data_IF_552256231339
#
_entry.id   IF_552256231339
#
_cell.length_a   1.000
_cell.length_b   1.000
_cell.length_c   1.000
_cell.angle_alpha   90.00
_cell.angle_beta   90.00
_cell.angle_gamma   90.00
#
_symmetry.space_group_name_H-M   'P 1'
#
loop_
_entity.id
_entity.type
_entity.pdbx_description
1 polymer ?
#
# COMPACT_ATOMS: atom_id res chain seq x y z
N UNK A 1 -11.69 -38.87 -74.40
CA UNK A 1 -10.31 -39.41 -73.93
C UNK A 1 -9.71 -37.68 -73.80
N UNK A 2 -9.46 -36.97 -72.30
CA UNK A 2 -8.90 -37.26 -71.51
C UNK A 2 -8.70 -35.33 -70.55
N UNK A 3 -8.50 -35.19 -69.71
CA UNK A 3 -9.30 -35.75 -68.24
C UNK A 3 -9.30 -34.36 -67.77
N UNK A 4 -10.00 -33.89 -66.47
CA UNK A 4 -9.87 -33.14 -64.58
C UNK A 4 -9.06 -32.12 -64.84
N UNK A 5 -9.76 -31.05 -64.23
CA UNK A 5 -9.82 -29.94 -63.12
C UNK A 5 -8.69 -29.53 -62.71
N UNK A 6 -8.99 -28.27 -62.22
CA UNK A 6 -9.73 -28.12 -60.95
C UNK A 6 -9.85 -26.57 -60.60
N UNK A 7 -10.58 -26.04 -59.99
CA UNK A 7 -11.16 -24.69 -59.86
C UNK A 7 -10.06 -24.18 -58.52
N UNK A 8 -9.69 -23.00 -58.75
CA UNK A 8 -9.00 -22.39 -57.55
C UNK A 8 -9.63 -20.96 -57.31
N UNK A 9 -10.58 -20.60 -56.67
CA UNK A 9 -11.06 -18.92 -55.92
C UNK A 9 -9.99 -18.28 -55.36
N UNK A 10 -9.86 -17.39 -55.82
CA UNK A 10 -8.36 -16.28 -55.17
C UNK A 10 -9.23 -15.22 -55.12
N UNK A 11 -10.03 -14.83 -53.61
CA UNK A 11 -9.45 -13.90 -52.56
C UNK A 11 -9.36 -12.87 -52.60
N UNK A 12 -10.32 -11.84 -52.01
CA UNK A 12 -10.55 -10.23 -51.78
C UNK A 12 -9.61 -9.68 -50.91
N UNK A 13 -8.72 -8.67 -51.17
CA UNK A 13 -7.97 -8.40 -49.84
C UNK A 13 -9.07 -6.89 -48.99
N UNK A 14 -9.37 -7.79 -48.09
CA UNK A 14 -10.17 -6.82 -46.93
C UNK A 14 -9.29 -5.97 -46.40
N UNK A 15 -9.17 -4.19 -47.13
CA UNK A 15 -8.06 -3.78 -46.04
C UNK A 15 -8.76 -3.57 -44.32
N UNK A 16 -8.67 -3.91 -43.91
CA UNK A 16 -8.33 -3.68 -42.46
C UNK A 16 -7.43 -2.78 -41.60
N UNK A 17 -8.40 -1.45 -41.20
CA UNK A 17 -8.49 -1.00 -39.53
C UNK A 17 -6.27 -0.70 -39.05
N UNK A 18 -6.52 0.77 -38.90
CA UNK A 18 -5.51 1.27 -37.71
C UNK A 18 -6.40 2.32 -37.11
N UNK A 19 -7.21 1.90 -36.15
CA UNK A 19 -7.96 2.96 -35.26
C UNK A 19 -7.18 2.83 -34.05
N UNK A 20 -5.60 3.79 -33.72
CA UNK A 20 -4.88 4.07 -33.07
C UNK A 20 -5.88 4.53 -31.52
N UNK A 21 -6.32 3.42 -31.15
CA UNK A 21 -6.67 3.72 -29.35
C UNK A 21 -5.66 4.26 -28.55
N UNK A 22 -5.44 5.52 -28.12
CA UNK A 22 -4.59 5.43 -27.36
C UNK A 22 -5.07 5.53 -25.90
N UNK A 23 -4.91 4.39 -25.10
CA UNK A 23 -5.37 4.40 -23.90
C UNK A 23 -4.61 5.22 -22.87
N UNK A 24 -4.83 5.17 -22.36
CA UNK A 24 -3.75 6.13 -21.26
C UNK A 24 -3.91 5.65 -20.15
N UNK A 25 -2.82 4.50 -19.67
CA UNK A 25 -3.24 3.65 -19.09
C UNK A 25 -1.33 3.01 -18.80
N UNK A 26 -0.66 3.38 -17.78
CA UNK A 26 0.29 2.94 -16.83
C UNK A 26 1.07 3.96 -15.85
N UNK A 27 0.92 4.79 -15.38
CA UNK A 27 1.20 5.92 -14.73
C UNK A 27 1.73 6.12 -13.35
N UNK A 28 0.07 5.03 -12.99
CA UNK A 28 0.22 5.16 -10.97
C UNK A 28 0.57 3.77 -10.54
N UNK A 29 1.19 3.06 -10.94
CA UNK A 29 1.14 1.14 -10.32
C UNK A 29 2.86 1.19 -10.11
N UNK A 30 3.41 2.10 -9.35
CA UNK A 30 4.71 1.96 -8.69
C UNK A 30 4.71 3.09 -7.77
N UNK A 31 4.25 4.01 -7.22
CA UNK A 31 4.20 4.27 -6.03
C UNK A 31 4.05 3.76 -5.09
N UNK A 32 4.72 3.58 -3.80
CA UNK A 32 4.99 2.95 -2.63
C UNK A 32 4.22 3.78 -1.67
N UNK A 33 3.09 3.18 -1.49
CA UNK A 33 2.34 4.06 -0.27
C UNK A 33 1.74 3.54 0.75
N UNK A 34 1.91 3.99 2.29
CA UNK A 34 0.75 3.73 3.09
C UNK A 34 0.07 4.62 3.45
N UNK A 35 -1.53 4.48 4.17
CA UNK A 35 -2.68 5.43 4.33
C UNK A 35 -3.40 5.16 5.33
N UNK A 36 -3.97 5.63 5.85
CA UNK A 36 -5.16 5.56 6.88
C UNK A 36 -5.91 5.78 6.49
N UNK A 37 -6.91 4.76 6.55
CA UNK A 37 -8.35 4.43 5.83
C UNK A 37 -9.39 4.42 6.97
N UNK A 38 -9.07 4.08 8.13
CA UNK A 38 -10.04 4.57 9.49
C UNK A 38 -9.28 5.01 10.70
N UNK A 39 -9.55 5.80 11.50
CA UNK A 39 -10.47 6.43 11.12
C UNK A 39 -10.35 7.60 10.09
N UNK A 40 -11.02 8.79 9.79
CA UNK A 40 -10.71 10.05 8.54
C UNK A 40 -9.78 11.16 9.58
N UNK A 41 -8.86 11.52 8.87
CA UNK A 41 -8.45 13.14 9.14
C UNK A 41 -9.53 13.59 9.91
N UNK A 42 -8.85 14.19 11.24
CA UNK A 42 -9.71 14.95 12.16
C UNK A 42 -10.98 14.51 12.23
N UNK A 43 -11.27 13.82 12.44
CA UNK A 43 -12.53 13.44 12.76
C UNK A 43 -12.36 13.32 14.35
N UNK A 44 -13.41 12.97 15.20
CA UNK A 44 -14.14 13.06 16.26
C UNK A 44 -14.25 11.43 16.60
N UNK A 45 -13.67 10.48 17.78
CA UNK A 45 -13.96 9.31 17.86
C UNK A 45 -13.84 8.44 19.39
N UNK A 46 -14.39 7.96 19.43
CA UNK A 46 -14.94 7.29 21.07
C UNK A 46 -14.44 5.78 21.40
N UNK A 47 -13.61 5.64 22.18
CA UNK A 47 -13.10 4.30 23.10
C UNK A 47 -13.86 3.12 23.06
N UNK A 48 -13.66 2.43 22.54
CA UNK A 48 -12.37 1.99 21.73
C UNK A 48 -12.86 2.45 19.94
N UNK A 49 -11.19 2.52 19.41
CA UNK A 49 -11.65 3.02 17.77
C UNK A 49 -10.45 2.17 17.18
N UNK A 50 -10.86 1.85 15.95
CA UNK A 50 -9.83 0.94 15.19
C UNK A 50 -9.39 2.12 14.59
N UNK A 51 -7.55 1.78 14.58
CA UNK A 51 -6.77 2.48 13.18
C UNK A 51 -6.36 1.64 12.40
N UNK A 52 -7.16 1.51 10.89
CA UNK A 52 -6.66 0.37 9.70
C UNK A 52 -6.15 1.73 8.72
N UNK A 53 -4.88 0.37 7.95
CA UNK A 53 -4.12 1.32 7.30
C UNK A 53 -4.28 0.38 6.35
N UNK A 54 -4.05 0.64 4.67
CA UNK A 54 -3.50 -0.20 3.73
C UNK A 54 -2.32 0.21 2.81
N UNK A 55 -1.53 -0.52 2.39
CA UNK A 55 -0.06 -0.49 1.79
C UNK A 55 -0.32 -0.72 0.08
N UNK A 56 -0.32 0.28 -0.55
CA UNK A 56 -0.40 0.65 -2.38
C UNK A 56 1.25 -0.06 -2.37
N UNK A 57 1.46 -0.72 -3.54
CA UNK A 57 2.68 -1.30 -4.26
C UNK A 57 4.18 -1.85 -2.91
N UNK A 58 3.41 -2.13 -2.36
CA UNK A 58 3.98 -2.67 -1.28
C UNK A 58 2.87 -4.57 -0.78
N UNK A 59 4.18 -5.08 0.02
CA UNK A 59 3.32 -6.55 0.28
C UNK A 59 3.20 -6.46 1.73
N UNK A 60 2.21 -6.69 2.95
CA UNK A 60 2.29 -6.46 4.00
C UNK A 60 2.50 -8.29 4.63
N UNK A 61 3.33 -8.58 5.75
CA UNK A 61 3.75 -10.22 5.93
C UNK A 61 4.17 -9.42 7.47
N UNK A 62 4.09 -10.32 8.08
CA UNK A 62 4.78 -10.79 9.52
C UNK A 62 6.29 -10.29 9.63
N UNK A 63 6.62 -10.07 10.47
CA UNK A 63 8.19 -9.66 11.11
C UNK A 63 9.18 -10.81 10.99
N UNK A 64 10.02 -11.03 10.45
CA UNK A 64 10.24 -12.71 10.19
C UNK A 64 11.96 -12.26 10.53
N UNK A 65 12.21 -10.95 10.36
CA UNK A 65 13.24 -10.61 10.90
C UNK A 65 14.75 -9.37 9.47
N UNK A 66 13.79 -10.66 8.39
CA UNK A 66 14.49 -10.41 7.56
C UNK A 66 14.39 -8.85 6.59
N UNK A 67 15.27 -7.72 5.96
CA UNK A 67 15.03 -6.75 5.03
C UNK A 67 14.39 -6.90 3.53
N UNK A 68 13.25 -7.98 3.33
CA UNK A 68 13.22 -7.67 1.77
C UNK A 68 12.40 -6.34 0.95
N UNK A 69 12.27 -6.16 0.19
CA UNK A 69 12.51 -5.19 -0.91
C UNK A 69 10.56 -5.26 -1.37
N UNK A 70 10.14 -4.28 -1.02
CA UNK A 70 8.63 -4.01 -0.92
C UNK A 70 8.04 -4.93 -0.15
N UNK A 71 8.28 -5.21 0.58
CA UNK A 71 7.33 -6.24 2.19
C UNK A 71 7.76 -6.03 3.43
N UNK A 72 7.24 -5.69 4.06
CA UNK A 72 7.21 -5.56 5.70
C UNK A 72 5.85 -5.32 6.51
N UNK A 73 5.59 -4.69 7.48
CA UNK A 73 4.27 -4.25 8.15
C UNK A 73 4.64 -3.01 8.96
N UNK A 74 3.35 -3.15 9.20
CA UNK A 74 3.02 -1.65 9.73
C UNK A 74 3.14 -1.28 11.12
N UNK A 75 3.23 0.26 11.49
CA UNK A 75 3.75 0.27 12.84
C UNK A 75 2.86 1.67 13.38
N UNK A 76 2.55 1.91 14.22
CA UNK A 76 1.93 2.89 14.56
C UNK A 76 2.61 3.84 15.57
N UNK A 77 2.65 5.18 15.26
CA UNK A 77 3.15 6.21 16.26
C UNK A 77 2.36 6.87 16.79
N UNK A 78 2.66 8.28 18.07
CA UNK A 78 2.04 8.96 18.40
C UNK A 78 2.25 10.12 18.05
N UNK A 79 3.57 10.98 17.69
CA UNK A 79 4.23 11.83 17.70
C UNK A 79 5.01 12.42 16.68
N UNK A 80 5.93 12.08 15.78
CA UNK A 80 6.86 11.48 14.45
C UNK A 80 7.51 10.80 14.50
N UNK A 81 7.61 11.08 13.10
CA UNK A 81 8.83 9.70 12.41
C UNK A 81 10.10 9.90 13.17
N UNK A 82 10.39 8.37 13.41
CA UNK A 82 11.86 8.64 14.11
C UNK A 82 13.24 9.36 13.05
N UNK A 83 14.45 10.02 14.03
CA UNK A 83 14.98 11.26 13.10
C UNK A 83 16.23 10.00 12.19
N UNK A 84 16.31 8.69 13.13
CA UNK A 84 17.66 7.89 12.34
C UNK A 84 16.37 7.14 11.78
N UNK A 85 16.03 6.57 10.45
CA UNK A 85 15.45 5.42 9.39
C UNK A 85 16.75 4.18 9.63
N UNK A 86 17.46 4.51 9.66
CA UNK A 86 18.59 3.58 9.71
C UNK A 86 18.57 2.16 10.93
N UNK A 87 17.83 1.71 11.60
CA UNK A 87 17.92 1.37 12.39
C UNK A 87 16.45 0.76 12.91
N UNK A 88 16.47 -0.15 14.03
CA UNK A 88 14.83 -0.93 14.03
C UNK A 88 13.79 -0.29 15.11
N UNK A 89 12.86 -0.05 14.79
CA UNK A 89 12.37 0.45 15.63
C UNK A 89 11.75 -0.32 17.20
N UNK A 90 12.25 0.92 18.02
CA UNK A 90 12.20 -0.12 19.74
C UNK A 90 10.88 -0.37 19.68
N UNK A 91 10.39 -1.17 20.78
CA UNK A 91 9.23 -1.88 21.91
C UNK A 91 8.18 -0.18 22.37
N UNK A 92 9.21 0.91 23.08
CA UNK A 92 8.76 1.73 23.06
C UNK A 92 8.23 3.24 22.13
N UNK A 93 8.96 3.16 20.81
CA UNK A 93 8.39 4.01 19.86
C UNK A 93 7.05 4.02 18.88
N UNK A 94 6.92 2.78 19.06
CA UNK A 94 5.64 2.34 18.44
C UNK A 94 4.80 1.46 18.62
N UNK A 95 3.70 1.23 18.05
CA UNK A 95 2.54 0.25 18.46
C UNK A 95 3.27 -1.01 17.38
N UNK A 96 3.60 -2.31 17.63
CA UNK A 96 4.24 -3.01 16.16
C UNK A 96 2.72 -3.79 16.08
N UNK A 97 2.62 -3.82 14.65
CA UNK A 97 1.91 -5.34 13.64
C UNK A 97 2.44 -6.00 12.97
N UNK A 98 3.33 -6.33 14.07
CA UNK A 98 4.30 -7.52 13.20
C UNK A 98 4.15 -9.00 13.13
N UNK A 99 2.39 -9.19 12.80
CA UNK A 99 1.76 -10.60 12.41
C UNK A 99 1.45 -10.15 10.85
N UNK A 100 1.67 -8.69 10.55
CA UNK A 100 0.92 -8.57 9.18
C UNK A 100 -0.42 -8.24 9.48
N UNK A 101 -1.03 -7.58 10.92
CA UNK A 101 -2.19 -6.91 10.59
C UNK A 101 -2.50 -5.44 9.91
N UNK A 102 -3.54 -5.50 9.43
CA UNK A 102 -4.32 -4.33 8.72
C UNK A 102 -4.73 -2.78 9.45
N UNK A 103 -5.36 -3.55 10.88
CA UNK A 103 -5.63 -2.38 12.12
C UNK A 103 -5.68 -3.22 13.41
N UNK A 104 -5.64 -1.92 14.19
CA UNK A 104 -5.64 -2.13 15.50
C UNK A 104 -6.73 -1.29 16.24
N UNK A 105 -6.76 -1.89 17.43
CA UNK A 105 -7.97 -0.89 18.51
C UNK A 105 -7.03 -0.50 19.30
N UNK A 106 -7.17 1.06 19.60
CA UNK A 106 -7.01 1.86 20.09
C UNK A 106 -7.43 2.51 21.66
N UNK A 107 -7.36 2.63 22.23
CA UNK A 107 -7.15 3.31 24.08
C UNK A 107 -6.95 4.41 24.08
N UNK A 108 -7.27 5.76 23.73
CA UNK A 108 -6.45 6.73 24.26
C UNK A 108 -6.96 7.76 25.04
N UNK A 109 -6.32 8.61 25.67
CA UNK A 109 -6.69 9.46 26.76
C UNK A 109 -7.60 10.82 26.37
N UNK A 110 -8.78 11.24 26.59
CA UNK A 110 -9.52 12.12 25.72
C UNK A 110 -8.47 13.57 25.49
N UNK A 111 -8.80 14.00 24.08
CA UNK A 111 -8.21 14.85 23.13
C UNK A 111 -7.55 14.87 21.95
N UNK A 112 -6.66 15.53 21.79
CA UNK A 112 -6.14 15.45 20.24
C UNK A 112 -5.40 15.05 20.40
N UNK A 113 -4.90 13.91 19.54
CA UNK A 113 -3.60 13.20 18.81
C UNK A 113 -3.30 12.86 17.48
N UNK A 114 -2.36 13.10 17.42
CA UNK A 114 -1.60 12.27 16.39
C UNK A 114 -1.01 11.08 16.19
N UNK A 115 -2.27 10.55 14.78
CA UNK A 115 -1.66 9.21 14.71
C UNK A 115 -0.72 9.07 13.31
N UNK A 116 0.03 8.22 13.44
CA UNK A 116 1.78 7.94 12.13
C UNK A 116 1.38 6.82 11.87
N UNK A 117 0.93 6.25 10.47
CA UNK A 117 1.50 4.79 9.99
C UNK A 117 2.38 5.17 9.65
N UNK A 118 3.76 4.02 10.12
CA UNK A 118 4.68 3.82 9.47
C UNK A 118 5.16 2.69 8.79
N UNK A 119 5.26 2.19 7.61
CA UNK A 119 5.50 0.93 7.14
C UNK A 119 7.44 0.40 7.32
N UNK A 120 7.81 -0.44 7.47
CA UNK A 120 9.23 -0.98 8.04
C UNK A 120 9.29 -2.41 7.55
N UNK A 121 10.85 -2.72 7.13
CA UNK A 121 11.15 -3.90 6.78
C UNK A 121 10.67 -5.21 7.72
N UNK A 122 11.15 -6.27 7.58
CA UNK A 122 10.34 -7.45 8.95
C UNK A 122 11.57 -7.78 9.38
N UNK A 123 12.42 -6.67 9.55
CA UNK A 123 13.81 -6.39 11.05
C UNK A 123 13.03 -5.14 11.65
N UNK A 124 12.18 -4.64 11.00
CA UNK A 124 11.66 -3.26 12.16
C UNK A 124 12.48 -2.25 11.84
N UNK A 125 13.60 -2.04 10.91
CA UNK A 125 13.82 -0.94 9.85
C UNK A 125 12.79 -0.38 9.48
N UNK A 126 12.83 1.25 9.43
CA UNK A 126 11.50 1.78 8.68
C UNK A 126 12.57 1.68 7.01
N UNK A 127 11.65 1.92 5.84
CA UNK A 127 12.21 2.62 4.42
C UNK A 127 12.62 3.70 4.67
N UNK A 128 13.62 4.21 3.48
CA UNK A 128 13.69 5.44 3.47
C UNK A 128 14.46 5.86 1.70
N UNK A 129 13.42 6.99 1.39
CA UNK A 129 12.59 7.82 2.41
C UNK A 129 11.77 6.99 3.13
N UNK A 130 10.77 7.55 4.12
CA UNK A 130 10.11 7.17 4.77
C UNK A 130 8.89 6.69 4.65
N UNK A 131 8.24 5.61 4.23
CA UNK A 131 6.87 5.39 3.76
C UNK A 131 5.75 5.76 4.97
N UNK A 132 4.83 6.48 5.17
CA UNK A 132 4.09 6.76 5.98
C UNK A 132 2.63 7.63 5.48
N UNK A 133 1.76 7.85 6.70
CA UNK A 133 0.93 8.40 6.68
C UNK A 133 0.05 9.23 8.37
N UNK A 134 -0.06 10.17 8.23
CA UNK A 134 -0.56 10.96 9.26
C UNK A 134 -2.01 11.39 9.27
N UNK A 135 -2.68 11.19 10.30
CA UNK A 135 -4.15 11.65 10.90
C UNK A 135 -4.03 12.68 12.19
N UNK A 136 -4.89 13.21 11.81
CA UNK A 136 -5.28 13.99 13.66
C UNK A 136 -6.53 13.36 14.27
N UNK A 137 -6.42 13.24 15.34
CA UNK A 137 -7.88 12.96 15.85
C UNK A 137 -8.31 13.54 17.01
N UNK A 138 -9.88 13.50 17.28
CA UNK A 138 -10.25 14.07 18.35
C UNK A 138 -10.70 12.65 19.65
N UNK A 139 -10.07 12.34 20.83
CA UNK A 139 -11.07 11.41 21.22
C UNK A 139 -11.95 12.20 22.32
N UNK A 140 -12.66 11.76 22.16
CA UNK A 140 -14.24 11.64 23.47
C UNK A 140 -14.19 11.27 24.57
#
# INVERSE_FOLDING_TARGET
MDKFLIHQFLLIPFMGGLLAITSPSRAYANEKKVIITEPENNSTVTNPFKVCMEALGLIVEPSDGDPYEGRGHHHILFSSLPKDLTRPLRRKEAIHLSKGEHCVSLNMEPGKHVIIALFSYGDHVPYKPAISDRILVTVN
#
